data_IF_201648874779
#
_entry.id   IF_201648874779
#
_cell.length_a   1.000
_cell.length_b   1.000
_cell.length_c   1.000
_cell.angle_alpha   90.00
_cell.angle_beta   90.00
_cell.angle_gamma   90.00
#
_symmetry.space_group_name_H-M   'P 1'
#
loop_
_entity.id
_entity.type
_entity.pdbx_description
1 polymer ?
#
# COMPACT_ATOMS: atom_id res chain seq x y z
N UNK A 1 -56.70 -1.12 22.94
CA UNK A 1 -56.15 -1.40 20.96
C UNK A 1 -54.47 -0.65 21.19
N UNK A 2 -54.00 -0.36 22.15
CA UNK A 2 -53.01 0.94 21.80
C UNK A 2 -51.44 0.30 21.95
N UNK A 3 -51.59 -1.04 22.19
CA UNK A 3 -49.65 -1.90 22.46
C UNK A 3 -49.43 -1.89 21.22
N UNK A 4 -50.05 -2.44 20.34
CA UNK A 4 -49.14 -2.84 18.60
C UNK A 4 -48.60 -1.39 18.45
N UNK A 5 -49.21 -0.70 18.38
CA UNK A 5 -48.43 0.38 17.77
C UNK A 5 -46.84 0.90 18.39
N UNK A 6 -46.86 1.27 19.73
CA UNK A 6 -45.62 0.91 20.54
C UNK A 6 -44.57 0.12 20.02
N UNK A 7 -44.63 -0.85 19.71
CA UNK A 7 -44.04 -2.27 19.24
C UNK A 7 -43.78 -2.50 18.08
N UNK A 8 -44.32 -1.45 16.71
CA UNK A 8 -43.76 -1.15 15.66
C UNK A 8 -42.65 -0.25 15.85
N UNK A 9 -43.06 0.82 16.32
CA UNK A 9 -42.27 2.14 16.62
C UNK A 9 -40.81 1.77 16.92
N UNK A 10 -40.44 0.36 17.64
CA UNK A 10 -39.17 0.49 18.97
C UNK A 10 -38.51 -0.27 17.24
N UNK A 11 -39.00 -1.64 16.72
CA UNK A 11 -38.27 -2.36 16.05
C UNK A 11 -38.41 -1.64 15.00
N UNK A 12 -38.70 -0.45 14.11
CA UNK A 12 -38.46 0.17 13.00
C UNK A 12 -36.91 1.39 13.66
N UNK A 13 -37.16 1.53 14.24
CA UNK A 13 -35.77 2.35 15.21
C UNK A 13 -34.68 1.55 15.53
N UNK A 14 -35.15 0.24 15.87
CA UNK A 14 -33.71 -0.39 15.90
C UNK A 14 -33.23 -1.32 14.24
N UNK A 15 -34.15 -1.23 13.50
CA UNK A 15 -33.83 -1.61 11.55
C UNK A 15 -32.92 -0.47 11.46
N UNK A 16 -33.35 0.57 11.41
CA UNK A 16 -32.76 2.55 11.31
C UNK A 16 -31.12 2.53 11.61
N UNK A 17 -30.85 1.82 13.03
CA UNK A 17 -29.63 1.34 13.50
C UNK A 17 -28.80 0.76 12.98
N UNK A 18 -28.83 -0.20 12.30
CA UNK A 18 -28.47 -1.06 12.04
C UNK A 18 -27.86 -0.83 10.36
N UNK A 19 -28.75 -0.08 10.01
CA UNK A 19 -28.22 0.46 8.35
C UNK A 19 -27.45 1.44 8.92
N UNK A 20 -27.11 2.58 9.83
CA UNK A 20 -26.01 3.44 10.20
C UNK A 20 -24.37 2.56 10.07
N UNK A 21 -24.27 1.30 10.49
CA UNK A 21 -23.43 0.38 10.86
C UNK A 21 -22.74 0.17 9.00
N UNK A 22 -23.55 0.19 7.94
CA UNK A 22 -22.43 0.12 7.04
C UNK A 22 -21.93 1.08 5.88
N UNK A 23 -20.85 0.99 6.52
CA UNK A 23 -19.93 2.26 5.86
C UNK A 23 -19.99 2.68 4.70
N UNK A 24 -20.05 3.45 4.91
CA UNK A 24 -20.60 4.45 3.56
C UNK A 24 -18.88 3.58 2.29
N UNK A 25 -18.92 4.33 0.61
CA UNK A 25 -18.20 4.08 -0.05
C UNK A 25 -16.79 4.28 0.33
N UNK A 26 -15.55 3.22 0.61
CA UNK A 26 -14.30 3.67 1.29
C UNK A 26 -14.16 5.29 -0.06
N UNK A 27 -13.55 6.29 0.71
CA UNK A 27 -12.82 6.91 0.08
C UNK A 27 -11.49 7.07 -0.94
N UNK A 28 -11.55 6.71 -2.05
CA UNK A 28 -11.16 6.99 -2.93
C UNK A 28 -9.43 7.54 -2.57
N UNK A 29 -8.15 6.08 -2.81
CA UNK A 29 -7.13 6.78 -2.20
C UNK A 29 -6.69 7.21 -3.11
N UNK A 30 -6.00 8.30 -2.81
CA UNK A 30 -5.47 9.54 -3.36
C UNK A 30 -3.99 9.17 -4.02
N UNK A 31 -3.59 9.52 -4.82
CA UNK A 31 -1.60 9.26 -5.14
C UNK A 31 -1.26 11.02 -4.72
N UNK A 32 -0.57 10.88 -4.85
CA UNK A 32 0.79 12.07 -4.58
C UNK A 32 0.65 13.07 -6.57
N UNK A 33 0.42 14.07 -6.74
CA UNK A 33 0.55 14.60 -7.39
C UNK A 33 1.15 14.52 -8.30
N UNK A 34 2.46 14.28 -8.47
CA UNK A 34 3.52 14.06 -8.65
C UNK A 34 4.61 13.39 -8.84
N UNK A 35 5.17 12.45 -9.46
CA UNK A 35 6.73 11.57 -8.74
C UNK A 35 7.85 11.84 -9.93
N UNK A 36 8.52 12.44 -9.43
CA UNK A 36 10.04 12.48 -10.40
C UNK A 36 10.48 11.12 -10.13
N UNK A 37 10.63 10.36 -11.47
CA UNK A 37 10.97 9.09 -11.29
C UNK A 37 12.92 8.86 -11.16
N UNK A 38 13.39 9.42 -11.80
CA UNK A 38 14.57 9.31 -11.09
C UNK A 38 15.27 9.61 -10.03
N UNK A 39 14.39 10.91 -9.52
CA UNK A 39 14.83 10.92 -8.02
C UNK A 39 14.16 9.75 -7.00
N UNK A 40 13.10 9.38 -7.58
CA UNK A 40 12.30 8.14 -6.39
C UNK A 40 13.15 6.87 -6.77
N UNK A 41 13.87 6.49 -7.60
CA UNK A 41 15.04 5.66 -7.49
C UNK A 41 16.05 5.60 -6.05
N UNK A 42 16.88 4.08 -6.07
CA UNK A 42 17.94 4.17 -5.01
C UNK A 42 16.74 2.95 -4.24
N UNK A 43 17.17 3.43 -2.85
CA UNK A 43 17.66 2.45 -1.76
C UNK A 43 16.36 3.75 -0.78
N UNK A 44 15.08 2.29 -0.48
CA UNK A 44 14.20 2.62 0.66
C UNK A 44 14.01 1.79 1.92
N UNK A 45 14.56 2.65 2.72
CA UNK A 45 14.77 1.68 4.18
C UNK A 45 13.32 1.31 4.70
N UNK A 46 12.71 0.40 4.97
CA UNK A 46 11.10 0.41 5.50
C UNK A 46 11.63 0.29 7.29
N UNK A 47 10.54 1.40 7.08
CA UNK A 47 10.57 1.69 8.79
C UNK A 47 9.19 1.30 9.50
N UNK A 48 8.56 0.83 9.08
CA UNK A 48 7.37 0.36 9.28
C UNK A 48 6.55 0.13 8.14
N UNK A 49 5.53 -0.65 8.39
CA UNK A 49 4.72 -1.31 7.54
C UNK A 49 3.52 -2.24 8.39
N UNK A 50 2.18 -2.73 7.46
CA UNK A 50 1.42 -4.09 7.47
C UNK A 50 2.19 -5.03 6.26
N UNK A 51 2.31 -5.77 6.81
CA UNK A 51 3.44 -6.75 5.81
C UNK A 51 2.43 -7.53 4.94
N UNK A 52 3.15 -7.98 3.97
CA UNK A 52 2.51 -9.06 3.13
C UNK A 52 3.03 -10.43 3.52
N UNK A 53 2.23 -11.49 3.35
CA UNK A 53 2.71 -12.93 3.93
C UNK A 53 4.21 -12.94 3.17
N UNK A 54 4.97 -12.31 2.56
CA UNK A 54 6.51 -12.78 2.06
C UNK A 54 7.07 -11.92 3.17
N UNK A 55 6.60 -10.56 3.59
CA UNK A 55 7.41 -9.75 4.39
C UNK A 55 6.75 -10.40 6.11
N UNK A 56 6.20 -11.47 6.55
CA UNK A 56 5.98 -11.99 7.34
C UNK A 56 7.52 -12.55 8.63
N UNK A 57 7.81 -11.25 9.57
CA UNK A 57 8.52 -12.02 10.04
C UNK A 57 10.42 -11.07 9.62
N UNK A 58 10.27 -10.49 8.96
CA UNK A 58 11.00 -9.33 8.18
C UNK A 58 11.57 -8.13 9.06
N UNK A 59 13.00 -8.03 8.98
CA UNK A 59 13.68 -7.10 9.57
C UNK A 59 14.60 -6.69 8.46
N UNK A 60 15.10 -5.24 9.05
CA UNK A 60 16.06 -4.72 8.09
C UNK A 60 15.21 -4.30 6.77
N UNK A 61 14.23 -4.19 6.00
CA UNK A 61 13.80 -4.63 5.22
C UNK A 61 14.51 -3.52 4.11
N UNK A 62 14.93 -3.59 3.22
CA UNK A 62 15.20 -2.31 1.83
C UNK A 62 14.29 -2.91 0.83
N UNK A 63 14.17 -1.88 -0.20
CA UNK A 63 14.06 -1.73 -1.29
C UNK A 63 14.41 -0.78 -2.11
N UNK A 64 14.95 -1.57 -3.19
CA UNK A 64 16.09 -0.75 -3.87
C UNK A 64 15.37 -0.60 -5.29
N UNK A 65 15.16 0.82 -5.88
CA UNK A 65 14.54 0.58 -7.25
C UNK A 65 14.99 1.56 -8.51
N UNK A 66 15.24 0.66 -9.52
CA UNK A 66 16.23 1.56 -11.11
C UNK A 66 14.86 1.29 -12.20
N UNK A 67 14.84 2.51 -12.71
CA UNK A 67 14.57 2.70 -13.74
C UNK A 67 15.22 2.13 -15.25
N UNK A 68 14.42 0.92 -15.85
CA UNK A 68 15.24 0.23 -17.07
C UNK A 68 14.72 0.96 -18.13
N UNK A 69 15.51 0.92 -19.09
CA UNK A 69 15.16 1.84 -20.72
C UNK A 69 14.06 1.72 -21.45
N UNK A 70 13.17 0.46 -20.75
CA UNK A 70 12.19 0.46 -21.24
C UNK A 70 10.56 1.14 -20.43
N UNK A 71 11.00 1.85 -19.50
CA UNK A 71 9.92 2.35 -18.60
C UNK A 71 9.73 1.74 -17.21
N UNK A 72 9.83 0.09 -17.37
CA UNK A 72 10.02 -0.61 -16.46
C UNK A 72 10.89 0.21 -15.14
N UNK A 73 10.38 -0.45 -13.75
CA UNK A 73 11.30 -0.56 -12.30
C UNK A 73 12.22 -1.74 -12.38
N UNK A 74 12.87 -2.31 -11.93
CA UNK A 74 13.76 -3.13 -11.92
C UNK A 74 13.90 -3.13 -10.27
N UNK A 75 12.89 -3.93 -9.23
CA UNK A 75 13.39 -3.77 -8.14
C UNK A 75 13.65 -4.94 -7.32
N UNK A 76 14.31 -4.49 -6.56
CA UNK A 76 15.32 -5.35 -5.45
C UNK A 76 14.82 -5.01 -3.79
N UNK A 77 14.02 -6.25 -3.49
CA UNK A 77 13.29 -6.41 -2.17
C UNK A 77 14.52 -7.43 -1.42
N UNK A 78 14.86 -6.45 -0.55
CA UNK A 78 16.12 -7.44 0.94
C UNK A 78 15.57 -7.35 1.62
N UNK A 79 15.47 -8.39 2.98
CA UNK A 79 15.07 -8.11 4.64
C UNK A 79 15.72 -9.49 5.43
N UNK A 80 16.17 -9.39 6.33
CA UNK A 80 16.43 -10.31 7.14
C UNK A 80 14.96 -11.17 7.71
N UNK A 81 14.99 -12.27 7.64
CA UNK A 81 14.24 -13.72 7.75
C UNK A 81 14.27 -13.98 9.38
N UNK A 82 13.09 -13.57 10.06
CA UNK A 82 12.59 -13.98 11.38
C UNK A 82 13.80 -12.95 12.74
N UNK A 83 14.75 -12.71 12.59
CA UNK A 83 15.55 -11.56 13.46
C UNK A 83 16.18 -10.44 12.44
N UNK A 84 16.99 -9.79 13.16
CA UNK A 84 18.28 -9.14 12.70
C UNK A 84 19.41 -9.59 12.23
N UNK A 85 19.49 -11.12 12.44
CA UNK A 85 20.68 -11.81 12.03
C UNK A 85 20.52 -12.59 11.98
N UNK A 86 18.85 -12.88 11.15
CA UNK A 86 18.65 -13.86 10.32
C UNK A 86 19.10 -13.75 8.88
N UNK A 87 18.74 -15.31 8.14
CA UNK A 87 18.97 -15.40 6.57
C UNK A 87 18.42 -14.03 5.93
N UNK A 88 19.45 -13.25 5.53
CA UNK A 88 19.06 -12.68 3.76
C UNK A 88 18.21 -13.22 2.60
N UNK A 89 17.07 -12.69 2.54
CA UNK A 89 16.10 -13.09 1.65
C UNK A 89 16.26 -11.61 0.50
N UNK A 90 16.52 -12.52 -0.63
CA UNK A 90 15.96 -11.13 -1.39
C UNK A 90 14.93 -11.79 -2.93
N UNK A 91 14.06 -10.55 -2.95
CA UNK A 91 12.86 -11.19 -4.02
C UNK A 91 13.34 -10.04 -5.29
N UNK A 92 13.00 -9.84 -6.59
CA UNK A 92 13.27 -9.09 -7.59
C UNK A 92 11.96 -9.07 -8.32
N UNK A 93 11.29 -8.42 -8.12
CA UNK A 93 9.77 -8.18 -8.52
C UNK A 93 10.45 -6.63 -9.54
N UNK A 94 8.96 -6.36 -11.02
CA UNK A 94 9.44 -5.72 -11.63
C UNK A 94 7.96 -4.91 -11.23
N UNK A 95 8.36 -3.13 -11.24
CA UNK A 95 7.82 -2.46 -11.40
C UNK A 95 6.54 -1.72 -12.86
N UNK A 96 5.73 -0.99 -12.96
CA UNK A 96 5.31 -0.92 -13.97
C UNK A 96 4.82 0.57 -13.54
N UNK A 97 4.57 1.40 -14.32
CA UNK A 97 3.79 2.75 -14.68
C UNK A 97 2.65 2.64 -14.80
N UNK A 98 1.53 2.53 -14.47
CA UNK A 98 0.21 2.50 -14.95
C UNK A 98 -0.51 4.13 -15.32
N UNK A 99 -0.41 4.91 -14.28
CA UNK A 99 -0.45 6.05 -14.52
C UNK A 99 1.09 7.24 -14.77
N UNK A 100 0.77 7.52 -16.23
CA UNK A 100 2.66 8.32 -16.65
C UNK A 100 1.54 9.65 -16.26
N UNK A 101 0.93 9.70 -15.68
CA UNK A 101 0.73 11.68 -15.44
C UNK A 101 1.20 11.83 -14.52
N UNK A 102 0.96 11.06 -12.99
CA UNK A 102 1.21 11.67 -11.90
C UNK A 102 2.60 10.42 -11.47
N UNK A 103 3.36 9.28 -12.44
CA UNK A 103 3.83 8.60 -12.18
C UNK A 103 3.94 7.63 -10.62
N UNK A 104 2.70 8.40 -9.92
CA UNK A 104 2.83 7.49 -8.45
C UNK A 104 1.56 6.42 -8.13
N UNK A 105 1.27 5.73 -9.68
CA UNK A 105 0.53 4.41 -9.67
C UNK A 105 1.32 3.25 -10.07
N UNK A 106 1.77 2.31 -9.69
CA UNK A 106 2.38 1.35 -10.42
C UNK A 106 1.54 -0.13 -10.40
N UNK A 107 1.88 -0.80 -11.13
CA UNK A 107 1.63 -2.38 -10.98
C UNK A 107 2.94 -3.09 -10.76
N UNK A 108 3.01 -3.72 -9.48
CA UNK A 108 4.40 -4.70 -8.81
C UNK A 108 4.19 -5.75 -9.43
N UNK A 109 4.93 -6.80 -10.18
CA UNK A 109 5.04 -7.91 -10.46
C UNK A 109 6.02 -8.89 -9.99
N UNK A 110 5.34 -9.38 -8.61
CA UNK A 110 6.70 -10.32 -7.97
C UNK A 110 6.18 -12.22 -8.81
N UNK A 111 5.19 -12.22 -9.35
CA UNK A 111 4.44 -13.58 -10.25
C UNK A 111 3.45 -13.23 -11.29
N UNK A 112 4.30 -13.35 -12.39
CA UNK A 112 3.65 -12.85 -13.85
C UNK A 112 2.59 -14.37 -13.71
N UNK A 113 0.79 -13.59 -14.60
CA UNK A 113 0.93 -12.55 -14.85
C UNK A 113 0.29 -11.59 -13.73
N UNK A 114 0.39 -11.52 -12.35
CA UNK A 114 -0.51 -11.04 -11.16
C UNK A 114 0.57 -9.72 -10.84
N UNK A 115 -0.05 -8.14 -11.30
CA UNK A 115 0.08 -7.36 -10.95
C UNK A 115 -0.25 -6.57 -9.51
N UNK A 116 0.23 -6.55 -8.45
CA UNK A 116 -0.06 -6.07 -7.42
C UNK A 116 -0.37 -4.38 -7.36
N UNK A 117 -1.51 -3.88 -6.93
CA UNK A 117 -1.69 -2.25 -6.90
C UNK A 117 -0.49 -2.14 -5.85
N UNK A 118 0.45 -0.48 -6.34
CA UNK A 118 1.08 0.07 -5.76
C UNK A 118 0.61 1.78 -5.60
N UNK A 119 0.66 2.13 -4.45
CA UNK A 119 0.49 3.76 -4.80
C UNK A 119 1.35 4.54 -3.71
N UNK A 120 1.95 5.61 -4.44
CA UNK A 120 2.72 6.31 -4.03
C UNK A 120 1.77 7.18 -3.13
N UNK A 121 1.64 7.15 -1.85
CA UNK A 121 0.23 8.34 -1.33
C UNK A 121 1.13 9.84 -0.85
N UNK A 122 1.94 9.26 0.14
CA UNK A 122 3.10 10.88 0.04
C UNK A 122 4.38 10.59 -0.16
N UNK A 123 4.87 11.90 -0.36
CA UNK A 123 6.23 11.68 -0.76
C UNK A 123 6.66 12.97 -0.10
N UNK A 124 7.55 13.31 0.59
CA UNK A 124 7.81 14.75 0.49
C UNK A 124 9.20 15.23 -0.12
N UNK A 125 9.06 16.70 -0.29
CA UNK A 125 9.51 17.68 -1.04
C UNK A 125 10.93 17.40 -1.60
N UNK A 126 11.88 16.81 -0.70
CA UNK A 126 13.02 16.67 -0.81
C UNK A 126 13.53 14.90 -1.21
N UNK A 127 12.30 13.98 -1.15
CA UNK A 127 12.10 12.44 -1.17
C UNK A 127 13.46 11.93 -0.57
N UNK A 128 12.97 12.55 0.73
CA UNK A 128 13.74 11.57 2.37
C UNK A 128 12.47 10.44 2.91
N UNK A 129 11.40 10.68 2.62
CA UNK A 129 10.36 9.93 2.83
C UNK A 129 9.44 9.49 2.22
N UNK A 130 8.83 8.38 2.69
CA UNK A 130 7.66 8.14 1.33
C UNK A 130 6.54 6.93 2.06
N UNK A 131 5.15 6.98 1.95
CA UNK A 131 4.27 6.23 1.83
C UNK A 131 3.71 5.28 0.66
N UNK A 132 3.61 4.70 0.87
CA UNK A 132 3.02 3.54 -0.19
C UNK A 132 2.17 2.75 0.22
N UNK A 133 0.98 2.63 -0.21
CA UNK A 133 -0.21 2.10 -0.09
C UNK A 133 -1.05 0.95 -1.08
N UNK A 134 -1.94 0.17 -0.72
CA UNK A 134 -2.58 -0.19 -1.96
C UNK A 134 -4.23 -0.02 -1.57
N UNK A 135 -4.95 0.73 -2.67
CA UNK A 135 -6.48 0.17 -2.42
C UNK A 135 -7.18 -0.19 -1.81
N UNK A 136 -6.89 -1.38 -1.21
CA UNK A 136 -7.47 -2.24 -0.39
C UNK A 136 -7.00 -1.79 0.81
N UNK A 137 -6.14 -1.03 1.14
CA UNK A 137 -5.63 -0.64 2.55
C UNK A 137 -5.77 -2.47 3.79
N UNK A 138 -5.42 -2.85 2.57
CA UNK A 138 -4.87 -4.46 3.14
C UNK A 138 -2.91 -3.95 3.80
N UNK A 139 -2.16 -3.72 2.87
CA UNK A 139 -0.66 -2.94 3.37
C UNK A 139 -0.07 -2.01 3.00
N UNK A 140 0.37 -1.36 4.03
CA UNK A 140 1.17 0.00 3.83
C UNK A 140 2.60 0.18 4.25
N UNK A 141 3.52 1.01 3.75
CA UNK A 141 4.94 1.08 3.90
C UNK A 141 5.15 2.09 4.14
N UNK A 142 5.52 2.38 5.29
CA UNK A 142 6.58 3.73 5.51
C UNK A 142 7.93 3.60 5.32
N UNK A 143 8.13 4.61 4.45
CA UNK A 143 9.89 4.17 3.99
C UNK A 143 10.45 5.50 4.15
N UNK A 144 11.79 5.69 4.06
CA UNK A 144 13.21 6.54 4.68
C UNK A 144 14.37 6.36 3.66
N UNK A 145 15.10 7.55 3.43
CA UNK A 145 16.26 7.20 3.00
C UNK A 145 17.63 6.80 4.25
N UNK A 146 17.49 7.21 5.18
CA UNK A 146 18.26 6.93 6.28
C UNK A 146 17.02 6.65 7.22
#
# INVERSE_FOLDING_TARGET
MIRGARTIYLAAAALALLAACTGGPKAEMKTVAKVDLPRFMGAWYVIANIPTVIEKGAHNAVESYRLDDDGSIATTFTFRDGSFVGKLKTYNPRGFVLDRESNALWGMRFIWPIKADYRIVYLDDDYSQTVIARRKRDHVWIMART
#
